data_IF_088685441824
#
_entry.id   IF_088685441824
#
_cell.length_a   1.000
_cell.length_b   1.000
_cell.length_c   1.000
_cell.angle_alpha   90.00
_cell.angle_beta   90.00
_cell.angle_gamma   90.00
#
_symmetry.space_group_name_H-M   'P 1'
#
loop_
_entity.id
_entity.type
_entity.pdbx_description
1 polymer ?
#
# COMPACT_ATOMS: atom_id res chain seq x y z
N UNK A 1 -13.12 -14.11 -0.11
CA UNK A 1 -14.29 -15.10 1.02
C UNK A 1 -13.54 -15.71 0.99
N UNK A 2 -13.24 -16.74 0.73
CA UNK A 2 -12.24 -18.07 0.87
C UNK A 2 -11.16 -17.98 2.53
N UNK A 3 -10.40 -16.49 2.02
CA UNK A 3 -9.53 -16.75 3.04
C UNK A 3 -9.92 -16.26 4.65
N UNK A 4 -11.40 -15.01 4.95
CA UNK A 4 -11.97 -14.91 5.34
C UNK A 4 -12.49 -16.23 6.26
N UNK A 5 -13.19 -17.42 5.54
CA UNK A 5 -13.59 -18.33 6.11
C UNK A 5 -12.74 -19.58 6.61
N UNK A 6 -11.44 -19.88 5.89
CA UNK A 6 -9.97 -20.78 5.88
C UNK A 6 -9.13 -20.32 7.11
N UNK A 7 -9.18 -18.57 7.02
CA UNK A 7 -7.72 -18.60 8.03
C UNK A 7 -6.37 -18.54 7.66
N UNK A 8 -6.66 -18.62 6.09
CA UNK A 8 -5.31 -19.60 5.74
C UNK A 8 -4.07 -17.75 5.36
N UNK A 9 -3.05 -18.26 6.24
CA UNK A 9 -2.16 -16.86 5.80
C UNK A 9 -1.72 -16.80 4.77
N UNK A 10 -1.75 -15.26 4.26
CA UNK A 10 -1.30 -14.95 3.17
C UNK A 10 -0.01 -14.40 3.48
N UNK A 11 1.11 -14.50 2.58
CA UNK A 11 2.77 -14.02 2.57
C UNK A 11 2.43 -13.40 1.16
N UNK A 12 2.38 -11.39 1.20
CA UNK A 12 1.90 -10.82 0.00
C UNK A 12 3.57 -10.91 -0.47
N UNK A 13 3.98 -10.73 -1.62
CA UNK A 13 5.12 -10.84 -2.55
C UNK A 13 4.71 -9.16 -3.45
N UNK A 14 5.71 -8.11 -3.32
CA UNK A 14 5.81 -6.69 -4.01
C UNK A 14 4.39 -5.70 -3.22
N UNK A 15 4.53 -6.11 -1.52
CA UNK A 15 3.43 -5.60 -0.76
C UNK A 15 3.83 -3.80 -0.74
N UNK A 16 4.29 -3.25 -1.81
CA UNK A 16 5.14 -1.98 -1.50
C UNK A 16 5.39 -1.67 -2.91
N UNK A 17 4.80 -1.93 -4.07
CA UNK A 17 4.37 -2.11 -5.46
C UNK A 17 5.66 -1.05 -6.01
N UNK A 18 6.90 -1.15 -5.75
CA UNK A 18 8.06 -1.07 -5.95
C UNK A 18 8.57 0.47 -5.64
N UNK A 19 7.92 0.58 -4.70
CA UNK A 19 7.48 2.15 -4.02
C UNK A 19 6.80 3.31 -5.01
N UNK A 20 5.66 2.61 -5.35
CA UNK A 20 4.82 3.68 -6.04
C UNK A 20 4.37 5.24 -5.39
N UNK A 21 4.04 4.53 -3.87
CA UNK A 21 3.11 5.57 -3.24
C UNK A 21 4.64 6.19 -2.39
N UNK A 22 5.64 6.30 -2.42
CA UNK A 22 6.77 7.41 -1.90
C UNK A 22 6.85 8.64 -3.17
N UNK A 23 6.02 8.56 -3.86
CA UNK A 23 6.06 9.81 -4.54
C UNK A 23 6.61 10.00 -6.16
N UNK A 24 7.05 9.01 -6.37
CA UNK A 24 8.19 8.87 -7.66
C UNK A 24 7.03 8.53 -8.61
N UNK A 25 5.78 7.81 -8.31
CA UNK A 25 4.70 7.77 -9.38
C UNK A 25 4.26 9.01 -9.62
N UNK A 26 4.21 9.22 -11.00
CA UNK A 26 3.94 10.26 -11.80
C UNK A 26 2.98 10.09 -12.68
N UNK A 27 1.62 10.63 -13.39
CA UNK A 27 1.23 9.99 -14.54
C UNK A 27 1.79 10.33 -15.83
N UNK A 28 2.24 11.62 -15.93
CA UNK A 28 3.33 12.09 -16.57
C UNK A 28 4.80 11.78 -17.09
N UNK A 29 5.27 11.22 -15.75
CA UNK A 29 6.71 10.64 -15.94
C UNK A 29 6.76 8.78 -15.93
N UNK A 30 7.36 8.25 -17.14
CA UNK A 30 7.62 6.93 -17.46
C UNK A 30 8.69 6.60 -17.52
N UNK A 31 9.88 7.18 -17.14
CA UNK A 31 11.05 6.99 -16.99
C UNK A 31 11.26 5.83 -16.78
N UNK A 32 10.61 5.70 -15.48
CA UNK A 32 10.55 4.10 -14.73
C UNK A 32 9.77 2.94 -15.59
N UNK A 33 10.06 2.71 -16.74
CA UNK A 33 9.69 1.93 -17.27
C UNK A 33 8.90 0.54 -16.58
N UNK A 34 9.45 0.00 -15.85
CA UNK A 34 9.14 -1.02 -15.02
C UNK A 34 7.64 -0.78 -14.27
N UNK A 35 8.20 0.40 -13.23
CA UNK A 35 7.13 0.47 -12.06
C UNK A 35 5.78 1.49 -13.19
N UNK A 36 5.98 2.05 -14.17
CA UNK A 36 4.52 2.30 -14.75
C UNK A 36 3.90 1.39 -15.27
N UNK A 37 4.99 0.05 -16.09
CA UNK A 37 3.96 -1.02 -16.87
C UNK A 37 3.09 -2.19 -15.89
N UNK A 38 4.04 -2.20 -14.82
CA UNK A 38 3.05 -2.97 -13.31
C UNK A 38 2.35 -1.92 -12.63
N UNK A 39 2.18 -0.98 -12.44
CA UNK A 39 1.43 -0.16 -11.43
C UNK A 39 1.11 1.02 -12.29
N UNK A 40 0.91 1.53 -13.40
CA UNK A 40 0.79 3.04 -13.66
C UNK A 40 -1.21 2.50 -14.46
N UNK A 41 -2.03 2.87 -13.42
CA UNK A 41 -3.44 2.94 -13.77
C UNK A 41 -4.11 3.98 -13.35
N UNK A 42 -5.13 4.59 -13.85
CA UNK A 42 -5.99 5.22 -13.52
C UNK A 42 -6.77 5.55 -12.39
N UNK A 43 -7.06 3.79 -11.89
CA UNK A 43 -7.50 3.69 -10.50
C UNK A 43 -6.21 3.55 -9.69
N UNK A 44 -5.11 3.18 -9.92
CA UNK A 44 -4.03 2.97 -8.94
C UNK A 44 -3.80 4.79 -8.81
N UNK A 45 -3.85 5.73 -9.58
CA UNK A 45 -3.90 6.83 -9.16
C UNK A 45 -4.82 7.36 -8.29
N UNK A 46 -5.87 6.71 -8.50
CA UNK A 46 -6.66 7.24 -7.76
C UNK A 46 -6.35 6.97 -5.87
N UNK A 47 -6.15 5.35 -6.00
CA UNK A 47 -5.91 5.11 -4.59
C UNK A 47 -4.36 5.57 -3.75
N UNK A 48 -3.72 6.19 -5.10
CA UNK A 48 -2.16 6.77 -4.55
C UNK A 48 -3.20 7.93 -3.62
N UNK A 49 -3.90 8.54 -4.03
CA UNK A 49 -4.62 9.99 -3.86
C UNK A 49 -4.59 9.93 -2.85
N UNK A 50 -6.15 8.39 -2.72
CA UNK A 50 -6.71 8.30 -1.41
C UNK A 50 -5.44 8.23 0.07
N UNK A 51 -4.58 7.23 -0.83
CA UNK A 51 -3.52 7.09 0.48
C UNK A 51 -3.30 8.46 0.91
N UNK A 52 -2.70 9.37 0.19
CA UNK A 52 -1.69 10.77 0.39
C UNK A 52 -3.00 11.17 1.16
N UNK A 53 -4.20 11.44 0.83
CA UNK A 53 -4.86 12.43 1.91
C UNK A 53 -5.54 11.53 3.07
N UNK A 54 -5.10 10.34 3.14
CA UNK A 54 -5.35 9.76 4.38
C UNK A 54 -3.89 9.66 4.95
N UNK A 55 -2.98 9.41 4.67
CA UNK A 55 -1.56 10.15 5.26
C UNK A 55 -1.55 11.30 5.95
N UNK A 56 -1.84 12.08 5.15
CA UNK A 56 -2.12 13.61 5.62
C UNK A 56 -2.49 13.35 6.94
N UNK A 57 -4.20 12.76 7.12
CA UNK A 57 -5.26 13.39 7.98
C UNK A 57 -4.01 13.03 9.22
N UNK A 58 -3.50 11.37 9.68
CA UNK A 58 -2.55 10.30 9.85
C UNK A 58 -1.65 11.02 10.59
N UNK A 59 -0.64 12.22 10.04
CA UNK A 59 1.06 12.34 9.94
C UNK A 59 1.83 11.28 9.77
N UNK A 60 1.41 10.88 8.81
CA UNK A 60 2.02 9.36 7.97
C UNK A 60 2.70 9.65 6.35
N UNK A 61 3.15 8.42 5.94
CA UNK A 61 3.50 8.63 4.59
C UNK A 61 2.35 7.85 4.12
N UNK A 62 2.49 8.02 2.57
CA UNK A 62 1.19 7.37 1.87
C UNK A 62 1.67 5.94 1.55
N UNK A 63 3.36 5.67 1.42
CA UNK A 63 3.56 4.32 1.77
C UNK A 63 3.30 3.35 2.85
N UNK A 64 3.46 4.11 4.08
CA UNK A 64 3.07 3.62 5.44
C UNK A 64 1.54 3.18 5.19
N UNK A 65 0.40 3.82 4.55
CA UNK A 65 -1.24 3.94 4.64
C UNK A 65 -1.13 2.48 3.60
N UNK A 66 -0.42 2.58 2.41
CA UNK A 66 -0.52 1.06 1.31
C UNK A 66 0.09 0.09 1.54
N UNK A 67 1.27 0.14 3.21
CA UNK A 67 1.42 -0.96 3.62
C UNK A 67 0.80 -1.76 4.29
N UNK A 68 -0.31 -0.45 5.15
CA UNK A 68 -0.97 -1.20 6.37
C UNK A 68 -2.62 -1.53 5.49
N UNK A 69 -3.00 -1.07 4.70
CA UNK A 69 -3.71 -1.60 3.59
C UNK A 69 -3.52 -3.30 3.77
N UNK A 70 -2.20 -3.94 3.21
CA UNK A 70 -2.04 -5.32 3.10
C UNK A 70 -1.87 -6.12 4.37
N UNK A 71 -2.04 -5.22 5.80
CA UNK A 71 -1.69 -6.07 6.79
C UNK A 71 -2.76 -5.91 7.71
N UNK A 72 -4.04 -5.08 7.29
CA UNK A 72 -5.49 -5.03 8.17
C UNK A 72 -5.83 -5.54 7.22
N UNK A 73 -6.08 -6.83 6.60
CA UNK A 73 -7.31 -7.48 6.14
C UNK A 73 -7.47 -8.57 7.43
N UNK A 74 -8.40 -8.96 6.86
CA UNK A 74 -9.53 -9.72 8.19
C UNK A 74 -9.27 -11.07 7.62
N UNK A 75 -7.98 -11.70 7.74
CA UNK A 75 -7.51 -13.00 7.40
C UNK A 75 -5.71 -12.54 7.70
N UNK A 76 -5.26 -13.75 8.61
CA UNK A 76 -3.85 -13.30 8.77
C UNK A 76 -3.04 -12.41 7.33
N UNK A 77 -1.98 -11.78 7.46
CA UNK A 77 -1.62 -11.19 6.38
C UNK A 77 -0.03 -10.95 6.77
N UNK A 78 0.76 -11.22 5.89
CA UNK A 78 2.02 -10.73 6.25
C UNK A 78 2.81 -10.17 4.82
N UNK A 79 3.44 -8.94 4.71
CA UNK A 79 4.10 -8.20 4.13
C UNK A 79 5.23 -8.31 3.88
N UNK A 80 5.64 -8.77 2.58
CA UNK A 80 7.21 -9.11 2.34
C UNK A 80 7.86 -7.70 1.36
N UNK A 81 8.31 -7.44 2.45
CA UNK A 81 9.03 -6.07 2.27
C UNK A 81 10.85 -6.35 1.45
N UNK A 82 10.72 -5.08 0.67
CA UNK A 82 12.28 -6.10 0.43
C UNK A 82 12.95 -4.09 0.03
N UNK A 83 13.57 -3.64 1.08
CA UNK A 83 14.50 -1.97 1.44
C UNK A 83 15.88 -2.44 0.46
N UNK A 84 16.10 -1.87 0.11
CA UNK A 84 17.57 -1.83 -0.41
C UNK A 84 18.69 -1.39 0.59
N UNK A 85 17.76 0.10 1.00
CA UNK A 85 18.82 0.53 2.07
C UNK A 85 17.94 0.67 3.96
N UNK A 86 18.62 1.23 4.43
CA UNK A 86 18.07 1.20 6.09
C UNK A 86 16.96 2.28 6.35
N UNK A 87 16.96 3.18 5.59
CA UNK A 87 16.10 4.24 5.62
C UNK A 87 14.40 3.66 4.68
N UNK A 88 15.29 3.34 3.89
CA UNK A 88 13.89 2.56 3.09
C UNK A 88 12.94 1.48 4.56
N UNK A 89 13.72 0.59 4.78
CA UNK A 89 13.12 -0.29 6.07
C UNK A 89 12.43 0.75 6.94
N UNK A 90 13.19 1.89 7.47
CA UNK A 90 12.87 2.25 8.43
C UNK A 90 11.30 3.40 8.17
N UNK A 91 11.25 3.58 6.89
CA UNK A 91 10.16 4.18 6.45
C UNK A 91 9.08 3.44 6.02
N UNK A 92 9.44 2.06 6.74
CA UNK A 92 7.92 1.06 5.84
C UNK A 92 8.05 0.59 7.51
N UNK A 93 8.51 0.63 8.53
CA UNK A 93 7.98 0.40 10.02
C UNK A 93 6.63 1.15 10.38
N UNK A 94 6.14 2.04 10.18
CA UNK A 94 5.50 2.91 10.88
C UNK A 94 3.90 2.73 10.05
N UNK A 95 4.60 1.28 8.99
CA UNK A 95 2.90 0.92 8.65
C UNK A 95 2.38 -0.74 10.46
N UNK A 96 3.19 -0.34 10.70
CA UNK A 96 2.49 -1.69 11.73
C UNK A 96 1.63 -0.58 12.79
N UNK A 97 2.38 0.46 12.85
CA UNK A 97 1.35 0.99 14.15
C UNK A 97 0.02 1.88 13.78
N UNK A 98 -0.62 1.22 12.35
CA UNK A 98 -1.61 1.72 11.73
C UNK A 98 -2.88 0.71 11.50
N UNK A 99 -3.79 1.28 12.21
CA UNK A 99 -4.80 0.66 12.43
C UNK A 99 -5.79 0.87 11.37
N UNK A 100 -6.37 0.27 10.56
CA UNK A 100 -7.52 0.77 9.25
C UNK A 100 -8.99 0.43 9.63
N UNK A 101 -9.81 0.97 9.88
CA UNK A 101 -11.19 0.75 10.02
C UNK A 101 -11.45 -0.38 8.77
N UNK A 102 -12.38 -1.15 8.76
CA UNK A 102 -13.25 -1.43 7.20
C UNK A 102 -13.58 -0.38 6.45
N UNK A 103 -13.98 0.53 7.24
CA UNK A 103 -14.52 2.22 5.67
C UNK A 103 -13.46 2.45 5.13
N UNK A 104 -12.36 2.82 5.62
CA UNK A 104 -10.96 3.54 5.48
C UNK A 104 -10.22 1.95 4.00
N UNK A 105 -10.56 0.81 4.63
CA UNK A 105 -10.32 -0.15 3.61
C UNK A 105 -11.01 -0.20 2.26
N UNK A 106 -11.95 0.24 2.52
CA UNK A 106 -13.31 0.41 1.28
C UNK A 106 -12.94 1.75 0.36
N UNK A 107 -12.60 2.47 1.02
CA UNK A 107 -12.08 3.53 0.66
C UNK A 107 -10.73 3.50 -0.35
N UNK A 108 -9.94 2.87 0.55
CA UNK A 108 -8.71 2.92 -0.39
C UNK A 108 -8.93 1.60 -1.39
N UNK A 109 -9.75 1.02 -1.49
CA UNK A 109 -9.71 -0.07 -2.41
C UNK A 109 -10.91 0.19 -3.44
N UNK A 110 -11.39 1.54 -3.66
CA UNK A 110 -12.52 2.24 -4.78
C UNK A 110 -13.91 1.70 -4.36
N UNK A 111 -14.10 0.92 -3.05
CA UNK A 111 -15.22 0.52 -3.42
C UNK A 111 -16.02 1.81 -2.38
N UNK A 112 -17.18 1.76 -2.50
CA UNK A 112 -18.40 2.59 -2.35
C UNK A 112 -18.69 2.74 -0.62
#
# INVERSE_FOLDING_TARGET
RWHKKTQMPVFSWSSQARGFFTGRARPDDKSDKELARCWYSDDNFKRLARATELAQMRGALPINIALAYVLNQPFPTYALIGPRTLTELSTSLPALDIELTPDELRRLNLEA
#
